data_IF_865370410883
#
_entry.id   IF_865370410883
#
_cell.length_a   1.000
_cell.length_b   1.000
_cell.length_c   1.000
_cell.angle_alpha   90.00
_cell.angle_beta   90.00
_cell.angle_gamma   90.00
#
_symmetry.space_group_name_H-M   'P 1'
#
loop_
_entity.id
_entity.type
_entity.pdbx_description
1 polymer ?
#
# COMPACT_ATOMS: atom_id res chain seq x y z
N UNK A 1 -22.36 12.18 2.03
CA UNK A 1 -21.70 13.35 1.68
C UNK A 1 -20.02 13.44 0.74
N UNK A 2 -20.10 13.57 -0.04
CA UNK A 2 -19.03 14.05 -1.35
C UNK A 2 -17.75 14.27 -0.21
N UNK A 3 -16.81 13.63 -0.16
CA UNK A 3 -15.66 14.34 0.80
C UNK A 3 -15.10 15.45 -0.14
N UNK A 4 -14.67 16.19 0.19
CA UNK A 4 -14.06 17.52 -0.11
C UNK A 4 -12.71 16.87 -0.78
N UNK A 5 -12.29 17.19 -2.28
CA UNK A 5 -11.11 16.94 -3.05
C UNK A 5 -9.60 17.62 -2.27
N UNK A 6 -9.66 18.63 -1.56
CA UNK A 6 -8.84 19.35 -0.98
C UNK A 6 -8.67 18.15 0.30
N UNK A 7 -10.03 18.16 0.73
CA UNK A 7 -9.58 17.18 2.67
C UNK A 7 -8.99 15.95 2.13
N UNK A 8 -9.33 15.10 0.43
CA UNK A 8 -8.56 13.81 0.49
C UNK A 8 -7.49 14.50 0.22
N UNK A 9 -6.66 15.36 -0.48
CA UNK A 9 -5.36 15.71 -0.32
C UNK A 9 -4.57 15.20 0.42
N UNK A 10 -4.92 15.98 1.75
CA UNK A 10 -4.22 15.95 3.10
C UNK A 10 -4.40 14.65 4.17
N UNK A 11 -5.06 13.68 3.33
CA UNK A 11 -5.13 12.58 3.80
C UNK A 11 -3.97 11.59 3.71
N UNK A 12 -3.25 12.14 2.26
CA UNK A 12 -1.93 11.33 1.73
C UNK A 12 -0.69 11.19 3.16
N UNK A 13 0.05 10.29 2.80
CA UNK A 13 0.67 9.85 3.85
C UNK A 13 2.06 10.31 3.16
N UNK A 14 2.32 10.20 1.91
CA UNK A 14 3.87 10.98 1.39
C UNK A 14 3.57 12.38 0.86
N UNK A 15 4.05 13.05 1.30
CA UNK A 15 4.02 14.42 1.07
C UNK A 15 4.76 14.96 -1.05
N UNK A 16 5.59 14.32 -1.24
CA UNK A 16 5.94 13.81 -2.32
C UNK A 16 4.75 13.49 -3.59
N UNK A 17 3.92 12.31 -3.16
CA UNK A 17 2.98 11.86 -3.42
C UNK A 17 1.65 12.67 -3.71
N UNK A 18 1.93 13.22 -2.38
CA UNK A 18 0.75 14.67 -2.51
C UNK A 18 0.48 15.70 -3.13
N UNK A 19 1.96 16.23 -3.88
CA UNK A 19 2.23 17.19 -4.72
C UNK A 19 1.83 16.54 -6.65
N UNK A 20 1.63 15.29 -6.11
CA UNK A 20 1.31 14.67 -7.71
C UNK A 20 -0.08 14.73 -8.05
N UNK A 21 -0.53 14.31 -6.77
CA UNK A 21 -2.50 14.55 -6.78
C UNK A 21 -3.21 15.74 -6.59
N UNK A 22 -1.85 16.55 -6.20
CA UNK A 22 -2.57 17.99 -5.88
C UNK A 22 -2.90 18.43 -7.75
N UNK A 23 -2.24 18.29 -8.67
CA UNK A 23 -1.71 17.89 -10.03
C UNK A 23 -3.20 17.69 -10.47
N UNK A 24 -3.32 16.28 -10.02
CA UNK A 24 -5.04 15.98 -10.79
C UNK A 24 -5.94 16.46 -10.31
N UNK A 25 -6.04 17.17 -9.29
CA UNK A 25 -7.20 18.13 -8.75
C UNK A 25 -6.98 19.37 -9.34
N UNK A 26 -6.21 20.15 -9.43
CA UNK A 26 -5.70 20.87 -10.16
C UNK A 26 -6.42 21.13 -11.34
N UNK A 27 -6.36 20.05 -11.94
CA UNK A 27 -6.96 20.01 -13.27
C UNK A 27 -8.38 19.58 -13.45
N UNK A 28 -8.75 18.62 -12.58
CA UNK A 28 -10.10 18.80 -12.37
C UNK A 28 -11.24 19.71 -12.24
N UNK A 29 -10.57 20.55 -11.26
CA UNK A 29 -11.20 21.73 -11.20
C UNK A 29 -11.18 23.04 -12.36
N UNK A 30 -10.00 22.78 -13.10
CA UNK A 30 -9.91 23.41 -14.31
C UNK A 30 -10.69 22.85 -15.39
N UNK A 31 -11.84 21.51 -15.29
CA UNK A 31 -12.35 21.16 -16.34
C UNK A 31 -11.33 20.51 -17.03
N UNK A 32 -10.20 20.16 -16.88
CA UNK A 32 -9.44 19.31 -17.40
C UNK A 32 -9.62 17.59 -17.39
N UNK A 33 -10.58 17.20 -17.16
CA UNK A 33 -11.10 15.80 -17.06
C UNK A 33 -9.59 14.22 -17.34
N UNK A 34 -9.51 14.66 -18.85
CA UNK A 34 -8.49 13.72 -19.30
C UNK A 34 -7.20 14.20 -18.74
N UNK A 35 -6.61 15.21 -18.57
CA UNK A 35 -5.51 15.40 -17.74
C UNK A 35 -5.39 15.21 -16.76
N UNK A 36 -7.01 15.40 -15.84
CA UNK A 36 -6.94 14.85 -14.31
C UNK A 36 -6.48 13.35 -13.83
N UNK A 37 -7.29 12.64 -15.39
CA UNK A 37 -6.89 11.04 -14.87
C UNK A 37 -6.13 10.77 -15.29
N UNK A 38 -4.81 11.54 -16.44
CA UNK A 38 -3.75 10.71 -16.35
C UNK A 38 -2.85 11.63 -15.28
N UNK A 39 -2.77 12.83 -14.75
CA UNK A 39 -2.11 12.98 -13.56
C UNK A 39 -2.07 12.26 -12.62
N UNK A 40 -3.41 11.70 -12.06
CA UNK A 40 -4.11 10.93 -11.30
C UNK A 40 -2.98 9.37 -11.16
N UNK A 41 -3.04 9.26 -12.37
CA UNK A 41 -2.44 7.77 -12.71
C UNK A 41 -0.72 7.75 -12.32
N UNK A 42 -0.61 8.99 -12.85
CA UNK A 42 1.12 9.21 -12.16
C UNK A 42 1.13 9.61 -11.17
N UNK A 43 0.13 10.14 -9.91
CA UNK A 43 0.50 10.06 -8.79
C UNK A 43 0.42 8.68 -8.27
N UNK A 44 -0.57 7.62 -8.59
CA UNK A 44 -0.19 6.41 -8.17
C UNK A 44 0.89 5.71 -8.25
N UNK A 45 1.40 5.60 -9.65
CA UNK A 45 2.40 5.26 -9.90
C UNK A 45 3.49 5.68 -9.00
N UNK A 46 3.50 6.73 -9.18
CA UNK A 46 4.86 7.29 -8.08
C UNK A 46 4.67 7.14 -6.79
N UNK A 47 3.31 6.73 -6.24
CA UNK A 47 3.60 6.36 -4.85
C UNK A 47 3.94 4.89 -4.60
N UNK A 48 3.35 3.87 -5.68
CA UNK A 48 3.97 2.83 -5.36
C UNK A 48 5.08 2.38 -5.63
N UNK A 49 5.73 2.86 -6.71
CA UNK A 49 7.41 2.96 -6.86
C UNK A 49 8.25 2.86 -5.33
N UNK A 50 7.31 4.67 -4.86
CA UNK A 50 8.43 4.77 -3.54
C UNK A 50 8.36 4.04 -2.50
N UNK A 51 6.74 3.26 -2.54
CA UNK A 51 6.44 2.42 -1.55
C UNK A 51 7.29 1.31 -1.29
N UNK A 52 7.40 0.72 -2.82
CA UNK A 52 8.79 -0.36 -3.33
C UNK A 52 10.24 0.08 -2.37
N UNK A 53 10.48 1.19 -2.86
CA UNK A 53 11.78 1.72 -2.36
C UNK A 53 11.95 1.84 -0.73
N UNK A 54 10.98 2.48 -0.22
CA UNK A 54 10.70 2.07 1.53
C UNK A 54 10.98 0.69 1.83
N UNK A 55 10.49 -0.65 1.47
CA UNK A 55 10.13 -1.49 1.71
C UNK A 55 11.31 -2.47 1.53
N UNK A 56 12.29 -1.49 0.56
CA UNK A 56 13.82 -2.57 -0.20
C UNK A 56 14.53 -1.60 1.10
N UNK A 57 14.62 -0.44 1.66
CA UNK A 57 15.50 -0.23 2.50
C UNK A 57 15.17 -0.74 3.84
N UNK A 58 13.57 -0.94 4.16
CA UNK A 58 13.77 -1.93 5.25
C UNK A 58 14.42 -3.38 5.02
N UNK A 59 14.53 -3.48 4.03
CA UNK A 59 15.31 -5.01 4.00
C UNK A 59 14.37 -6.16 3.15
N UNK A 60 13.51 -5.36 2.73
CA UNK A 60 12.56 -6.61 1.77
C UNK A 60 12.99 -7.21 0.30
N UNK A 61 13.85 -8.33 0.15
CA UNK A 61 14.23 -8.86 -0.58
C UNK A 61 13.75 -8.60 -2.31
N UNK A 62 12.34 -9.01 -1.70
CA UNK A 62 11.57 -8.81 -3.32
C UNK A 62 11.59 -7.46 -3.92
N UNK A 63 11.48 -6.62 -2.57
CA UNK A 63 10.88 -5.38 -3.26
C UNK A 63 13.19 -5.01 -3.49
N UNK A 64 13.83 -5.05 -3.00
CA UNK A 64 15.29 -4.74 -3.60
C UNK A 64 14.98 -5.30 -4.90
N UNK A 65 14.65 -6.30 -5.23
CA UNK A 65 14.74 -7.16 -6.46
C UNK A 65 14.25 -6.41 -7.92
N UNK A 66 12.88 -6.04 -7.25
CA UNK A 66 11.95 -5.22 -8.18
C UNK A 66 12.67 -3.57 -8.32
N UNK A 67 13.12 -2.90 -6.96
CA UNK A 67 13.91 -1.37 -7.20
C UNK A 67 14.82 -1.61 -8.18
N UNK A 68 16.13 -3.29 -7.97
CA UNK A 68 17.32 -2.81 -9.00
C UNK A 68 16.54 -2.89 -10.69
N UNK A 69 15.49 -4.27 -10.80
CA UNK A 69 15.03 -3.87 -11.89
C UNK A 69 14.35 -2.96 -12.93
N UNK A 70 14.51 -1.99 -11.96
CA UNK A 70 13.48 -0.48 -12.47
C UNK A 70 14.82 0.02 -12.81
N UNK A 71 15.91 0.35 -11.42
CA UNK A 71 16.67 0.92 -11.63
C UNK A 71 17.87 0.60 -12.63
N UNK A 72 18.07 -0.86 -13.29
CA UNK A 72 18.82 -0.95 -14.66
C UNK A 72 17.32 -0.69 -15.73
N UNK A 73 16.53 -0.62 -16.12
CA UNK A 73 15.39 0.37 -16.50
C UNK A 73 15.66 1.23 -17.01
N UNK A 74 16.44 2.16 -16.33
CA UNK A 74 16.19 4.03 -16.27
C UNK A 74 18.36 3.76 -16.91
N UNK A 75 18.68 3.05 -16.11
CA UNK A 75 20.73 2.96 -16.41
C UNK A 75 20.61 2.78 -17.76
N UNK A 76 19.55 2.45 -18.80
CA UNK A 76 19.63 1.55 -19.74
C UNK A 76 19.01 2.26 -20.96
N UNK A 77 18.09 3.77 -20.60
CA UNK A 77 16.81 4.17 -21.11
C UNK A 77 16.43 3.56 -22.10
N UNK A 78 15.58 2.14 -21.11
CA UNK A 78 14.99 1.32 -22.15
C UNK A 78 13.47 1.53 -22.09
N UNK A 79 12.68 2.36 -22.82
CA UNK A 79 11.77 2.83 -22.96
C UNK A 79 10.41 1.43 -22.67
N UNK A 80 10.62 0.49 -23.34
CA UNK A 80 9.85 -0.76 -23.63
C UNK A 80 9.90 -1.53 -22.63
N UNK A 81 11.04 -1.29 -21.71
CA UNK A 81 11.47 -1.69 -20.18
C UNK A 81 10.13 -1.09 -19.24
N UNK A 82 10.38 0.26 -19.35
CA UNK A 82 9.75 1.20 -18.52
C UNK A 82 8.34 1.28 -18.63
N UNK A 83 8.16 0.62 -19.54
CA UNK A 83 6.76 0.74 -19.85
C UNK A 83 6.19 -0.36 -19.65
N UNK A 84 6.80 -1.41 -19.92
CA UNK A 84 6.17 -2.86 -19.06
C UNK A 84 5.67 -2.72 -17.55
N UNK A 85 7.21 -2.16 -17.00
CA UNK A 85 7.55 -2.09 -15.48
C UNK A 85 5.80 -1.24 -15.15
N UNK A 86 5.71 -0.29 -16.28
CA UNK A 86 4.70 0.54 -15.21
C UNK A 86 3.26 -0.41 -15.49
N UNK A 87 3.05 -1.07 -16.63
CA UNK A 87 1.89 -1.82 -16.85
C UNK A 87 2.22 -2.93 -15.88
N UNK A 88 3.10 -3.71 -14.70
CA UNK A 88 3.25 -4.35 -13.84
C UNK A 88 2.74 -3.97 -12.90
N UNK A 89 2.77 -2.77 -12.52
CA UNK A 89 2.24 -1.98 -11.04
C UNK A 89 1.36 -2.30 -10.42
N UNK A 90 0.20 -2.41 -11.02
CA UNK A 90 -1.23 -3.00 -10.46
C UNK A 90 -0.99 -4.21 -9.91
N UNK A 91 -0.31 -4.95 -10.75
CA UNK A 91 -0.45 -6.78 -10.63
C UNK A 91 0.84 -6.63 -8.99
N UNK A 92 2.00 -5.85 -9.31
CA UNK A 92 2.71 -6.02 -7.65
C UNK A 92 1.75 -5.60 -6.80
N UNK A 93 1.19 -4.05 -6.91
CA UNK A 93 0.60 -4.03 -5.38
C UNK A 93 -0.16 -4.69 -4.90
N UNK A 94 -1.01 -5.45 -5.69
CA UNK A 94 -1.71 -6.51 -5.18
C UNK A 94 -1.29 -7.86 -4.66
N UNK A 95 0.10 -8.53 -5.48
CA UNK A 95 0.15 -10.30 -5.61
C UNK A 95 1.35 -10.10 -4.85
N UNK A 96 2.53 -8.83 -5.21
CA UNK A 96 3.77 -9.31 -4.80
C UNK A 96 3.22 -8.52 -3.04
N UNK A 97 3.33 -7.45 -3.56
CA UNK A 97 3.43 -5.89 -1.51
C UNK A 97 2.13 -6.24 -0.92
N UNK A 98 0.90 -6.58 -1.27
CA UNK A 98 0.02 -6.57 -0.79
C UNK A 98 -0.91 -4.93 -0.34
N UNK A 99 -0.16 -4.21 -1.04
CA UNK A 99 -0.53 -2.63 -1.14
C UNK A 99 -2.09 -2.49 -1.03
N UNK A 100 -2.98 -3.33 -2.24
CA UNK A 100 -4.73 -3.10 -2.26
C UNK A 100 -5.09 -4.65 -2.16
N UNK A 101 -6.30 -4.32 -2.12
CA UNK A 101 -6.68 -5.43 -2.55
C UNK A 101 -7.40 -5.74 -3.43
N UNK A 102 -8.12 -7.13 -3.69
CA UNK A 102 -8.83 -7.24 -4.99
C UNK A 102 -9.83 -6.47 -5.84
N UNK A 103 -11.02 -5.93 -5.19
CA UNK A 103 -11.19 -4.93 -5.18
C UNK A 103 -10.46 -3.43 -5.59
N UNK A 104 -9.87 -3.13 -4.83
CA UNK A 104 -8.91 -1.61 -5.30
C UNK A 104 -8.00 -2.12 -6.77
N UNK A 105 -7.31 -3.16 -6.62
CA UNK A 105 -6.96 -3.74 -8.16
C UNK A 105 -7.83 -3.09 -8.73
N UNK A 106 -9.08 -3.65 -9.05
CA UNK A 106 -10.27 -4.18 -10.01
C UNK A 106 -10.32 -2.37 -10.91
N UNK A 107 -10.47 -1.29 -8.93
CA UNK A 107 -10.35 0.11 -9.41
C UNK A 107 -9.26 0.37 -10.49
N UNK A 108 -7.92 0.05 -9.57
CA UNK A 108 -6.45 1.01 -10.31
C UNK A 108 -6.55 0.72 -11.55
N UNK A 109 -7.31 -0.66 -12.06
CA UNK A 109 -6.83 -1.24 -13.66
C UNK A 109 -7.71 -0.28 -14.46
N UNK A 110 -9.02 0.01 -13.93
CA UNK A 110 -9.90 1.07 -14.49
C UNK A 110 -9.08 1.88 -14.90
N UNK A 111 -8.52 2.70 -13.65
CA UNK A 111 -8.05 4.16 -13.92
C UNK A 111 -6.60 3.85 -14.92
N UNK A 112 -5.92 2.83 -15.17
CA UNK A 112 -5.00 2.25 -16.57
C UNK A 112 -5.56 2.36 -17.22
N UNK A 113 -6.89 1.64 -18.07
CA UNK A 113 -7.48 1.83 -19.23
C UNK A 113 -8.54 2.80 -19.30
N UNK A 114 -8.75 3.74 -18.05
CA UNK A 114 -9.52 5.13 -18.63
C UNK A 114 -7.91 6.31 -18.99
N UNK A 115 -7.00 5.98 -18.37
CA UNK A 115 -5.80 6.71 -18.85
C UNK A 115 -5.35 6.75 -20.48
N UNK A 116 -5.26 5.33 -20.83
CA UNK A 116 -4.99 5.08 -21.72
C UNK A 116 -5.83 5.37 -22.77
N UNK A 117 -7.45 5.77 -22.53
CA UNK A 117 -8.32 6.02 -23.61
C UNK A 117 -8.20 7.27 -23.84
N UNK A 118 -7.58 8.67 -22.26
CA UNK A 118 -7.41 9.92 -22.31
C UNK A 118 -5.97 10.14 -22.85
N UNK A 119 -4.81 9.55 -22.76
CA UNK A 119 -3.64 9.68 -24.09
C UNK A 119 -3.28 9.13 -25.04
N UNK A 120 -4.08 8.05 -25.57
CA UNK A 120 -3.87 7.64 -26.83
C UNK A 120 -4.79 7.56 -27.75
N UNK A 121 -4.87 8.36 -28.83
CA UNK A 121 -5.85 8.70 -29.59
C UNK A 121 -6.29 7.78 -30.56
N UNK A 122 -5.11 6.14 -30.44
CA UNK A 122 -5.32 5.21 -31.62
C UNK A 122 -6.60 3.80 -30.53
N UNK A 123 -6.96 4.34 -29.02
CA UNK A 123 -7.86 3.50 -28.84
C UNK A 123 -9.49 4.17 -28.86
N UNK A 124 -9.30 5.46 -29.35
CA UNK A 124 -10.54 5.49 -29.67
C UNK A 124 -10.83 5.71 -31.36
N UNK A 125 -12.26 5.17 -31.98
CA UNK A 125 -12.52 5.28 -33.65
C UNK A 125 -11.86 6.64 -33.83
N UNK A 126 -11.56 6.13 -35.49
CA UNK A 126 -10.95 7.06 -36.37
C UNK A 126 -11.21 8.77 -36.40
N UNK A 127 -12.60 9.51 -35.43
CA UNK A 127 -13.06 9.87 -35.45
C UNK A 127 -13.36 10.77 -34.13
N UNK A 128 -13.06 10.12 -33.20
CA UNK A 128 -13.90 10.19 -31.52
C UNK A 128 -13.10 10.60 -30.68
N UNK A 129 -12.84 11.82 -29.90
CA UNK A 129 -11.64 12.26 -28.86
C UNK A 129 -12.53 11.37 -27.51
N UNK A 130 -11.77 10.52 -26.71
CA UNK A 130 -12.16 9.97 -25.30
C UNK A 130 -12.92 11.08 -24.46
N UNK A 131 -14.33 11.71 -24.05
CA UNK A 131 -14.26 12.51 -22.95
C UNK A 131 -14.97 11.63 -21.56
N UNK A 132 -13.27 12.30 -20.88
CA UNK A 132 -13.99 11.76 -19.48
C UNK A 132 -14.74 13.14 -18.86
N UNK A 133 -15.98 12.33 -18.35
CA UNK A 133 -16.53 13.37 -17.64
C UNK A 133 -16.38 13.74 -16.02
N UNK A 134 -16.59 14.87 -15.77
CA UNK A 134 -16.29 15.21 -14.25
C UNK A 134 -16.47 14.04 -13.21
N UNK A 135 -17.63 13.44 -13.12
CA UNK A 135 -17.65 11.90 -12.41
C UNK A 135 -16.60 10.93 -12.14
N UNK A 136 -16.69 10.54 -13.58
CA UNK A 136 -14.78 9.33 -13.55
C UNK A 136 -14.22 10.27 -13.37
N UNK A 137 -13.78 11.52 -13.37
CA UNK A 137 -11.86 11.72 -13.02
C UNK A 137 -12.44 12.10 -11.33
N UNK A 138 -13.61 12.47 -10.92
CA UNK A 138 -13.41 12.32 -9.54
C UNK A 138 -13.42 11.09 -8.96
N UNK A 139 -13.99 9.75 -9.44
CA UNK A 139 -14.23 8.52 -8.87
C UNK A 139 -12.44 8.15 -8.67
N UNK A 140 -11.94 8.21 -10.21
CA UNK A 140 -10.69 8.07 -9.86
C UNK A 140 -9.41 8.67 -9.04
N UNK A 141 -9.68 9.87 -8.29
CA UNK A 141 -8.96 10.70 -7.70
C UNK A 141 -9.58 10.18 -5.99
N UNK A 142 -10.57 9.88 -6.15
CA UNK A 142 -10.99 9.45 -4.64
C UNK A 142 -10.92 7.97 -4.65
N UNK A 143 -10.94 6.91 -5.68
CA UNK A 143 -10.58 5.39 -5.48
C UNK A 143 -8.83 5.67 -5.42
N UNK A 144 -8.20 6.33 -6.11
CA UNK A 144 -6.21 6.45 -5.63
C UNK A 144 -6.22 6.75 -4.74
N UNK A 145 -6.88 8.23 -3.80
CA UNK A 145 -6.38 8.45 -2.57
C UNK A 145 -6.71 7.33 -2.03
N UNK A 146 -7.87 7.23 -1.66
CA UNK A 146 -8.45 6.15 -0.39
C UNK A 146 -7.81 4.75 -0.26
N UNK A 147 -7.36 4.09 -1.57
CA UNK A 147 -6.99 3.11 -1.47
C UNK A 147 -5.42 2.85 -1.75
N UNK A 148 -4.84 3.83 -2.05
CA UNK A 148 -3.29 3.96 -2.20
C UNK A 148 -2.54 5.24 -1.32
N UNK A 149 -2.85 6.35 -1.91
CA UNK A 149 -1.95 7.53 -1.42
C UNK A 149 -1.83 7.93 -0.09
N UNK A 150 -3.13 7.14 0.66
CA UNK A 150 -3.32 7.80 1.96
C UNK A 150 -3.09 6.61 2.96
N UNK A 151 -2.39 5.84 1.99
CA UNK A 151 -2.35 4.18 3.15
C UNK A 151 -0.33 4.17 3.39
N UNK A 152 -0.12 3.76 3.86
CA UNK A 152 1.52 3.59 4.13
C UNK A 152 1.62 2.12 3.46
N UNK A 153 2.85 2.00 2.99
CA UNK A 153 3.41 0.41 2.54
C UNK A 153 2.94 -0.39 3.95
N UNK A 154 2.87 -1.90 2.90
CA UNK A 154 2.36 -2.82 4.00
C UNK A 154 3.47 -3.55 4.10
N UNK A 155 4.35 -3.88 5.38
CA UNK A 155 5.30 -4.46 5.96
C UNK A 155 5.10 -6.08 5.72
N UNK A 156 6.63 -6.64 5.21
CA UNK A 156 6.73 -7.19 4.76
C UNK A 156 7.55 -8.63 5.65
N UNK A 157 7.81 -9.99 5.76
CA UNK A 157 8.93 -10.97 6.64
C UNK A 157 9.77 -9.88 7.32
N UNK A 158 10.33 -8.82 6.51
CA UNK A 158 11.68 -8.47 7.46
C UNK A 158 11.11 -7.78 8.12
N UNK A 159 10.28 -7.07 8.53
CA UNK A 159 10.07 -6.55 9.81
C UNK A 159 9.27 -7.12 10.68
N UNK A 160 9.58 -8.48 11.13
CA UNK A 160 9.76 -9.34 11.82
C UNK A 160 10.66 -9.20 13.14
N UNK A 161 11.81 -9.23 12.55
CA UNK A 161 12.61 -8.82 13.33
C UNK A 161 12.48 -7.96 14.55
N UNK A 162 12.27 -6.26 13.57
CA UNK A 162 11.70 -5.38 14.59
C UNK A 162 10.52 -5.41 15.34
N UNK A 163 9.60 -6.04 15.05
CA UNK A 163 8.28 -6.55 15.94
C UNK A 163 8.75 -7.59 17.20
N UNK A 164 9.75 -8.51 17.01
CA UNK A 164 10.29 -9.74 17.80
C UNK A 164 10.84 -8.65 19.15
N UNK A 165 12.27 -7.72 18.54
CA UNK A 165 13.08 -7.09 19.10
C UNK A 165 12.27 -5.85 20.32
N UNK A 166 11.04 -5.56 19.45
CA UNK A 166 9.91 -4.76 20.88
C UNK A 166 9.75 -5.42 21.80
N UNK A 167 9.09 -6.91 21.22
CA UNK A 167 8.37 -7.40 22.25
C UNK A 167 9.46 -8.27 23.72
N UNK A 168 10.87 -8.09 23.05
CA UNK A 168 11.95 -8.26 23.79
C UNK A 168 12.32 -7.27 24.74
N UNK A 169 12.21 -6.15 24.59
CA UNK A 169 12.69 -4.59 24.76
C UNK A 169 12.06 -4.86 26.77
N UNK A 170 12.79 -4.13 27.13
CA UNK A 170 12.66 -3.93 29.20
C UNK A 170 11.50 -2.99 28.84
N UNK A 171 11.26 -2.24 27.80
CA UNK A 171 10.13 -0.73 27.38
C UNK A 171 8.65 -1.54 27.01
N UNK A 172 8.58 -2.99 26.99
CA UNK A 172 7.35 -3.94 26.49
C UNK A 172 6.69 -3.44 27.45
N UNK A 173 5.43 -2.86 26.78
CA UNK A 173 4.46 -2.49 27.66
C UNK A 173 3.76 -2.85 28.76
N UNK A 174 3.38 -3.27 30.05
CA UNK A 174 2.42 -4.18 30.59
C UNK A 174 0.81 -4.50 30.52
N UNK A 175 0.11 -3.63 29.84
CA UNK A 175 -0.86 -3.32 29.76
C UNK A 175 -1.08 -3.48 28.27
N UNK A 176 -3.07 -4.00 28.00
CA UNK A 176 -2.55 -4.38 26.64
C UNK A 176 -3.36 -3.26 25.83
N UNK A 177 -3.74 -1.64 26.36
CA UNK A 177 -4.19 -0.57 25.57
C UNK A 177 -3.02 -0.17 24.81
N UNK A 178 -1.58 -0.26 26.23
CA UNK A 178 -0.44 0.37 25.40
C UNK A 178 0.14 -0.61 24.30
N UNK A 179 -0.31 -1.83 24.42
CA UNK A 179 0.58 -2.96 23.63
C UNK A 179 0.01 -2.84 22.13
N UNK A 180 -1.24 -2.30 22.41
CA UNK A 180 -2.09 -1.80 20.91
C UNK A 180 -1.69 -1.03 19.99
N UNK A 181 -1.82 0.25 21.03
CA UNK A 181 -1.08 1.51 20.65
C UNK A 181 0.87 1.28 19.73
N UNK A 182 1.23 0.47 20.58
CA UNK A 182 2.88 0.25 20.23
C UNK A 182 2.32 -0.46 18.58
N UNK A 183 1.27 -1.29 18.72
CA UNK A 183 1.44 -2.29 17.66
C UNK A 183 1.25 -1.43 16.26
N UNK A 184 0.32 -0.21 16.70
CA UNK A 184 -0.62 0.72 15.63
C UNK A 184 0.23 1.68 15.38
N UNK A 185 1.04 1.68 16.08
CA UNK A 185 2.86 3.05 15.91
C UNK A 185 3.56 2.30 14.99
N UNK A 186 3.94 0.80 15.10
CA UNK A 186 4.43 -0.03 14.96
C UNK A 186 4.31 -0.46 13.09
N UNK A 187 5.11 -1.84 12.99
CA UNK A 187 5.33 -2.63 11.94
C UNK A 187 3.72 -3.20 11.69
N UNK A 188 2.94 -3.29 12.59
CA UNK A 188 1.61 -4.16 12.55
C UNK A 188 0.68 -3.29 12.12
N UNK A 189 1.01 -1.96 11.96
CA UNK A 189 -0.17 -0.73 11.64
C UNK A 189 -0.78 -1.30 10.15
N UNK A 190 0.02 -1.87 9.23
CA UNK A 190 0.05 -2.90 8.23
C UNK A 190 0.81 -3.46 8.17
N UNK A 191 0.51 -4.79 7.89
CA UNK A 191 1.80 -5.81 7.55
C UNK A 191 0.84 -7.01 6.33
N UNK A 192 1.79 -7.17 6.14
CA UNK A 192 1.15 -8.90 4.99
C UNK A 192 1.04 -9.57 5.40
N UNK A 193 -0.04 -10.74 4.93
CA UNK A 193 -0.31 -12.10 5.30
C UNK A 193 0.79 -12.90 6.18
N UNK A 194 2.03 -12.84 5.22
CA UNK A 194 3.09 -13.84 5.22
C UNK A 194 3.90 -13.06 7.03
N UNK A 195 4.01 -11.72 7.64
CA UNK A 195 4.61 -11.54 8.74
C UNK A 195 3.46 -11.74 9.82
N UNK A 196 2.32 -11.42 9.30
CA UNK A 196 1.25 -11.83 10.84
C UNK A 196 1.27 -13.64 10.83
N UNK A 197 1.13 -14.15 9.93
CA UNK A 197 1.15 -15.70 9.89
C UNK A 197 2.67 -15.72 10.64
N UNK A 198 3.79 -15.72 10.49
CA UNK A 198 4.82 -16.30 10.81
C UNK A 198 5.13 -15.41 12.38
N UNK A 199 4.31 -14.69 12.80
CA UNK A 199 4.22 -13.52 14.05
C UNK A 199 3.27 -14.69 15.17
N UNK A 200 2.14 -14.90 14.57
CA UNK A 200 1.40 -15.80 15.33
C UNK A 200 1.89 -16.98 15.44
N UNK A 201 2.58 -17.78 14.73
CA UNK A 201 3.18 -18.56 14.85
C UNK A 201 4.68 -18.97 15.77
N UNK A 202 5.07 -18.14 15.90
CA UNK A 202 6.52 -18.07 16.77
C UNK A 202 5.52 -17.52 18.18
N UNK A 203 4.65 -16.61 18.30
CA UNK A 203 3.64 -16.42 19.79
C UNK A 203 3.57 -17.60 19.83
N UNK A 204 2.28 -18.43 19.51
CA UNK A 204 1.58 -19.47 19.80
C UNK A 204 2.89 -20.38 20.30
N UNK A 205 3.85 -20.87 19.81
CA UNK A 205 4.74 -21.33 20.48
C UNK A 205 5.55 -21.28 21.88
N UNK A 206 5.84 -19.79 21.60
CA UNK A 206 6.19 -19.04 23.07
C UNK A 206 5.22 -19.49 24.41
N UNK A 207 3.96 -19.14 23.78
CA UNK A 207 3.21 -18.98 24.96
C UNK A 207 2.77 -21.02 25.52
N UNK A 208 2.99 -21.76 24.75
CA UNK A 208 2.82 -23.05 24.43
C UNK A 208 4.21 -23.84 25.76
N UNK A 209 5.29 -22.80 25.53
CA UNK A 209 6.73 -23.46 25.97
C UNK A 209 7.03 -24.44 25.21
N UNK A 210 6.77 -24.61 23.43
CA UNK A 210 7.56 -25.61 22.51
C UNK A 210 8.26 -24.31 21.56
N UNK A 211 9.91 -25.11 21.92
CA UNK A 211 10.82 -25.00 21.53
C UNK A 211 11.76 -23.19 22.72
N UNK A 212 12.97 -22.89 22.42
CA UNK A 212 13.62 -21.95 22.52
C UNK A 212 13.22 -20.64 21.84
N UNK A 213 11.96 -20.28 22.73
CA UNK A 213 11.23 -19.02 22.00
C UNK A 213 11.92 -17.58 23.08
N UNK A 214 12.62 -16.63 22.07
CA UNK A 214 13.35 -15.93 22.89
C UNK A 214 12.68 -14.86 23.88
N UNK A 215 11.18 -15.03 23.62
CA UNK A 215 10.48 -13.65 24.42
C UNK A 215 9.77 -14.60 25.79
N UNK A 216 9.37 -13.91 26.52
CA UNK A 216 8.92 -14.31 28.07
C UNK A 216 7.52 -14.53 27.34
N UNK A 217 6.49 -15.79 28.07
CA UNK A 217 5.78 -16.53 27.63
C UNK A 217 4.19 -15.50 27.97
N UNK A 218 4.22 -14.56 29.34
CA UNK A 218 3.33 -13.35 29.47
C UNK A 218 3.14 -12.50 28.66
N UNK A 219 4.58 -12.36 27.93
CA UNK A 219 4.43 -10.78 27.17
C UNK A 219 3.44 -11.24 25.63
N UNK A 220 4.14 -12.61 25.28
CA UNK A 220 3.54 -13.34 23.84
C UNK A 220 1.98 -13.51 24.67
N UNK A 221 1.79 -13.68 25.69
CA UNK A 221 -0.33 -13.58 25.35
C UNK A 221 -0.51 -12.65 25.87
N UNK A 222 0.49 -11.29 26.27
CA UNK A 222 -0.69 -10.06 26.15
C UNK A 222 -0.61 -9.89 24.45
N UNK A 223 0.88 -10.04 24.25
CA UNK A 223 1.08 -9.38 22.74
C UNK A 223 -0.53 -10.38 21.59
N UNK A 224 -0.71 -11.99 22.08
CA UNK A 224 -2.15 -12.20 20.99
C UNK A 224 -3.36 -11.29 21.48
N UNK A 225 -3.22 -11.07 22.62
CA UNK A 225 -4.60 -10.26 23.60
C UNK A 225 -4.76 -8.95 22.18
N UNK A 226 -3.68 -8.51 22.03
CA UNK A 226 -3.42 -7.03 21.45
C UNK A 226 -3.94 -7.83 19.70
N UNK A 227 -3.19 -8.09 19.68
CA UNK A 227 -3.25 -9.12 17.96
C UNK A 227 -4.73 -8.87 17.74
N UNK A 228 -5.59 -9.57 18.74
CA UNK A 228 -6.76 -10.04 18.91
C UNK A 228 -7.86 -8.85 18.36
N UNK A 229 -7.80 -7.65 19.74
CA UNK A 229 -8.36 -6.21 19.36
C UNK A 229 -7.62 -5.75 18.10
N UNK A 230 -6.92 -5.86 17.97
CA UNK A 230 -6.01 -4.64 16.41
C UNK A 230 -7.00 -5.34 15.11
N UNK A 231 -7.32 -6.87 14.83
CA UNK A 231 -8.11 -7.29 14.14
C UNK A 231 -9.14 -7.38 14.36
N UNK A 232 -10.08 -7.17 15.08
CA UNK A 232 -11.37 -6.57 15.53
C UNK A 232 -11.71 -5.12 14.52
N UNK A 233 -10.33 -4.04 14.74
CA UNK A 233 -10.74 -3.02 13.77
C UNK A 233 -10.33 -2.75 11.95
N UNK A 234 -9.41 -3.64 12.14
CA UNK A 234 -9.10 -4.27 10.57
C UNK A 234 -10.11 -4.94 9.86
N UNK A 235 -10.88 -4.77 9.22
CA UNK A 235 -11.86 -5.80 8.71
C UNK A 235 -11.42 -7.09 8.65
N UNK A 236 -12.50 -8.25 9.29
CA UNK A 236 -12.84 -9.29 9.09
C UNK A 236 -12.22 -10.60 8.21
N UNK A 237 -11.07 -10.36 7.30
CA UNK A 237 -10.59 -10.96 6.62
C UNK A 237 -9.46 -12.30 6.74
N UNK A 238 -9.06 -12.08 7.91
CA UNK A 238 -8.02 -12.30 8.58
C UNK A 238 -8.10 -13.72 9.49
N UNK A 239 -9.35 -13.95 9.88
CA UNK A 239 -9.47 -15.17 11.27
C UNK A 239 -9.99 -16.08 10.57
N UNK A 240 -10.05 -16.69 9.23
CA UNK A 240 -10.74 -17.58 8.47
C UNK A 240 -9.80 -18.72 8.69
N UNK A 241 -8.96 -18.70 9.12
CA UNK A 241 -7.95 -20.12 8.64
C UNK A 241 -7.48 -20.73 10.45
N UNK A 242 -8.56 -20.82 11.22
CA UNK A 242 -9.09 -22.14 11.79
C UNK A 242 -9.68 -22.61 11.63
#
# INVERSE_FOLDING_TARGET
MLSDLDELILSCEDPRSQQYIEEAVRCYKAGAYRSSVVACWIAVAFDLVDKIKELAAGGDKEAQAELTRFETIQKANNLSGALAFEKDLPLMAKDKFEFISHLEYLDLVRLVEDRNRCAHPSHVSDNQVFVASAELSRLHIHNAVKSILSKPAAQGKAALERVLNDLESKFFPSNLDDVVTLFEAGPLRRCRSALMSNLLKILIKATIGVGDAPVLPGKCALALSALKKCTQHYGRSFFRLA
#
